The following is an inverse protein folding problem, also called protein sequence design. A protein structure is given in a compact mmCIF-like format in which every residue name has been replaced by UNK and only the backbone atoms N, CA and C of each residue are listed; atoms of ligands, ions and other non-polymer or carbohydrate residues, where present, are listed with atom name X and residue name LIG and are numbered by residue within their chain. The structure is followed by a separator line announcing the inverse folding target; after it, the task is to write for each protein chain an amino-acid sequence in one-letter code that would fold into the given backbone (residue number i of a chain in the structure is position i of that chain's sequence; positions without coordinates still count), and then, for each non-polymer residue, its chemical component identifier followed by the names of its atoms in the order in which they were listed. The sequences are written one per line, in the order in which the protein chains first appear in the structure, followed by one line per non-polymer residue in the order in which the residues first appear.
data_IF_296340957221
#
_entry.id   IF_296340957221
#
_cell.length_a   1.000
_cell.length_b   1.000
_cell.length_c   1.000
_cell.angle_alpha   90.00
_cell.angle_beta   90.00
_cell.angle_gamma   90.00
#
_symmetry.space_group_name_H-M   'P 1'
#
loop_
_entity.id
_entity.type
_entity.pdbx_description
1 polymer ?
#
# COMPACT_ATOMS: atom_id res chain seq x y z
N UNK A 1 23.69 -24.21 15.77
CA UNK A 1 22.90 -22.97 16.27
C UNK A 1 23.07 -22.23 14.97
N UNK A 2 22.49 -21.68 14.45
CA UNK A 2 22.76 -20.61 13.33
C UNK A 2 23.46 -19.55 13.57
N UNK A 3 24.65 -19.09 13.14
CA UNK A 3 24.83 -17.94 13.46
C UNK A 3 24.20 -17.00 12.39
N UNK A 4 23.61 -15.77 12.39
CA UNK A 4 23.21 -15.18 11.84
C UNK A 4 24.44 -13.61 11.46
N UNK A 5 24.19 -13.43 10.63
CA UNK A 5 25.11 -12.72 9.58
C UNK A 5 24.61 -10.94 9.21
N UNK A 6 25.32 -9.90 9.51
CA UNK A 6 24.55 -9.05 8.61
C UNK A 6 24.95 -8.93 7.00
N UNK A 7 24.06 -8.93 6.23
CA UNK A 7 24.07 -8.90 4.72
C UNK A 7 24.57 -7.78 4.32
N UNK A 8 25.41 -6.58 4.80
CA UNK A 8 26.29 -5.46 4.66
C UNK A 8 27.55 -5.94 4.79
N UNK A 9 28.03 -5.91 6.36
CA UNK A 9 29.32 -5.95 6.82
C UNK A 9 29.98 -7.45 7.00
N UNK A 10 28.81 -8.57 7.14
CA UNK A 10 29.28 -9.75 7.21
C UNK A 10 29.40 -10.36 8.69
N UNK A 11 29.09 -9.17 9.64
CA UNK A 11 29.44 -9.51 11.02
C UNK A 11 28.46 -10.26 11.76
N UNK A 12 28.95 -11.29 12.37
CA UNK A 12 28.25 -12.28 13.26
C UNK A 12 27.38 -11.14 14.24
N UNK A 13 26.06 -11.69 14.00
CA UNK A 13 25.26 -10.47 14.95
C UNK A 13 24.67 -11.76 16.39
N UNK A 14 24.83 -10.77 17.54
CA UNK A 14 24.79 -11.18 18.66
C UNK A 14 23.34 -11.75 19.21
N UNK A 15 23.12 -12.80 20.14
CA UNK A 15 21.83 -13.11 20.31
C UNK A 15 21.47 -11.82 20.91
N UNK A 16 20.35 -11.58 20.75
CA UNK A 16 19.50 -10.37 21.07
C UNK A 16 19.96 -9.10 20.62
N UNK A 17 20.50 -9.01 19.50
CA UNK A 17 20.79 -7.87 19.07
C UNK A 17 20.02 -7.29 18.03
N UNK A 18 19.62 -6.07 18.30
CA UNK A 18 18.51 -5.33 17.50
C UNK A 18 19.03 -5.22 16.12
N UNK A 19 18.44 -6.03 14.96
CA UNK A 19 18.47 -6.18 13.81
C UNK A 19 17.43 -5.61 13.12
N UNK A 20 17.51 -5.21 11.99
CA UNK A 20 16.18 -4.50 10.95
C UNK A 20 16.38 -5.28 10.08
N UNK A 21 15.48 -5.84 8.82
CA UNK A 21 15.66 -6.50 7.93
C UNK A 21 15.32 -5.71 6.41
N UNK A 22 16.28 -5.93 5.99
CA UNK A 22 16.52 -5.38 4.77
C UNK A 22 16.19 -5.95 3.29
N UNK A 23 15.35 -5.85 2.03
CA UNK A 23 14.67 -6.07 0.91
C UNK A 23 16.00 -5.20 -0.27
N UNK A 24 17.14 -6.22 -1.04
CA UNK A 24 17.63 -5.48 -1.73
C UNK A 24 16.89 -6.11 -3.19
N UNK A 25 16.46 -4.79 -3.82
CA UNK A 25 15.90 -4.69 -5.26
C UNK A 25 14.62 -5.66 -5.23
N UNK A 26 14.01 -6.17 -4.05
CA UNK A 26 12.70 -7.09 -3.58
C UNK A 26 12.63 -7.74 -4.03
N UNK A 27 13.96 -8.93 -3.69
CA UNK A 27 14.54 -9.95 -3.00
C UNK A 27 14.33 -10.70 -0.89
N UNK A 28 14.62 -11.56 -1.37
CA UNK A 28 14.01 -12.03 0.19
C UNK A 28 14.70 -11.18 1.49
N UNK A 29 14.01 -10.75 2.56
CA UNK A 29 14.31 -9.82 3.83
C UNK A 29 15.75 -10.76 4.40
N UNK A 30 16.97 -9.71 4.53
CA UNK A 30 17.62 -10.04 5.20
C UNK A 30 18.02 -8.75 5.91
N UNK A 31 19.00 -9.63 7.30
CA UNK A 31 19.61 -9.18 8.70
C UNK A 31 20.25 -7.85 8.45
N UNK A 32 19.98 -7.08 9.04
CA UNK A 32 21.35 -6.02 9.09
C UNK A 32 21.33 -5.32 10.07
N UNK A 33 22.38 -5.09 10.26
CA UNK A 33 23.05 -4.41 11.93
C UNK A 33 22.79 -2.83 11.97
N UNK A 34 22.71 -2.29 13.15
CA UNK A 34 22.32 -1.45 12.94
C UNK A 34 23.30 -0.26 13.02
N UNK A 35 24.38 -0.35 12.56
CA UNK A 35 25.11 0.10 11.98
C UNK A 35 25.41 0.35 10.45
N UNK A 36 24.52 -0.86 9.84
CA UNK A 36 24.91 -0.70 8.66
C UNK A 36 22.68 -0.39 7.59
N UNK A 37 22.57 0.29 9.05
CA UNK A 37 20.92 0.49 8.20
C UNK A 37 21.17 1.30 7.47
N UNK A 38 21.86 2.43 7.71
CA UNK A 38 22.05 3.85 7.06
C UNK A 38 22.72 3.65 5.15
N UNK A 39 23.63 2.13 5.32
CA UNK A 39 24.43 1.86 3.86
C UNK A 39 23.13 1.24 3.14
N UNK A 40 22.25 0.10 3.97
CA UNK A 40 21.26 -0.47 3.22
C UNK A 40 20.06 0.55 2.49
N UNK A 41 19.56 2.07 3.16
CA UNK A 41 18.94 2.42 2.43
C UNK A 41 19.55 3.49 1.47
N UNK A 42 20.61 4.06 1.34
CA UNK A 42 21.31 4.54 1.04
C UNK A 42 21.89 3.80 -0.38
N UNK A 43 21.67 2.49 -0.46
CA UNK A 43 21.85 1.25 -1.81
C UNK A 43 20.39 0.95 -2.09
N UNK A 44 19.32 1.71 -1.64
CA UNK A 44 17.96 1.43 -2.49
C UNK A 44 17.75 -0.08 -1.91
N UNK A 45 18.10 -0.09 -0.22
CA UNK A 45 17.52 -1.56 -0.12
C UNK A 45 15.92 -1.30 0.67
N UNK A 46 14.90 -2.04 0.28
CA UNK A 46 13.84 -1.58 1.25
C UNK A 46 13.40 -2.51 2.57
N UNK A 47 13.44 -1.55 3.89
CA UNK A 47 13.26 -1.78 4.56
C UNK A 47 11.80 -2.20 5.33
N UNK A 48 11.57 -3.42 5.85
CA UNK A 48 10.97 -4.20 6.08
C UNK A 48 9.51 -3.27 7.24
N UNK A 49 8.65 -3.24 6.68
CA UNK A 49 7.26 -2.27 7.51
C UNK A 49 7.31 -0.89 6.73
N UNK A 50 8.55 -0.79 5.68
CA UNK A 50 8.28 0.49 5.31
C UNK A 50 6.90 0.81 4.35
N UNK A 51 6.49 1.67 3.49
CA UNK A 51 5.47 1.74 3.25
C UNK A 51 5.53 1.73 1.35
N UNK A 52 4.92 0.32 0.73
CA UNK A 52 5.40 0.49 -1.15
C UNK A 52 4.70 1.46 -1.84
N UNK A 53 5.23 2.25 -2.23
CA UNK A 53 4.80 3.44 -3.18
C UNK A 53 4.27 2.44 -4.04
N UNK A 54 3.21 2.79 -4.44
CA UNK A 54 2.67 2.51 -5.78
C UNK A 54 3.21 2.55 -6.60
N UNK A 55 3.87 1.47 -7.57
CA UNK A 55 4.50 1.44 -8.45
C UNK A 55 3.36 2.37 -9.87
N UNK A 56 3.66 3.10 -10.32
CA UNK A 56 2.64 3.48 -10.56
C UNK A 56 3.25 2.87 -12.24
N UNK A 57 2.23 2.43 -13.09
CA UNK A 57 2.34 1.35 -14.48
C UNK A 57 3.02 2.64 -15.24
N UNK A 58 4.50 1.68 -15.62
CA UNK A 58 5.06 2.46 -16.47
C UNK A 58 4.22 2.85 -17.74
N UNK A 59 4.19 4.23 -18.22
CA UNK A 59 3.69 5.26 -19.42
C UNK A 59 3.09 4.19 -20.51
N UNK A 60 2.63 3.74 -20.60
CA UNK A 60 2.35 2.96 -21.86
C UNK A 60 2.77 3.85 -23.30
N UNK A 61 4.20 3.00 -23.48
CA UNK A 61 4.70 3.36 -24.83
C UNK A 61 3.67 3.50 -26.00
N UNK A 62 3.54 4.82 -26.47
CA UNK A 62 2.93 5.66 -27.13
C UNK A 62 3.32 5.08 -28.83
N UNK A 63 2.37 4.13 -28.74
CA UNK A 63 2.25 3.36 -30.15
C UNK A 63 2.13 4.60 -31.06
N UNK A 64 3.16 4.53 -31.97
CA UNK A 64 3.21 5.65 -33.26
C UNK A 64 2.27 4.50 -34.18
N UNK A 65 0.96 5.31 -33.94
CA UNK A 65 -0.07 4.98 -35.04
C UNK A 65 0.34 4.85 -36.52
N UNK A 66 0.48 4.38 -37.45
CA UNK A 66 0.65 4.48 -38.52
C UNK A 66 -0.91 4.87 -39.53
N UNK A 67 -0.87 5.64 -39.75
CA UNK A 67 -1.92 5.88 -40.68
C UNK A 67 -2.17 5.41 -41.99
N UNK A 68 -1.32 4.00 -42.49
CA UNK A 68 -1.36 3.59 -43.79
C UNK A 68 -2.07 2.59 -43.46
N UNK A 69 -3.36 1.95 -41.89
CA UNK A 69 -4.24 1.25 -42.04
C UNK A 69 -5.31 1.28 -42.55
N UNK A 70 -5.83 2.88 -43.06
CA UNK A 70 -7.05 3.51 -42.98
C UNK A 70 -7.62 3.46 -44.11
N UNK A 71 -6.83 2.54 -45.34
CA UNK A 71 -6.72 3.30 -47.03
C UNK A 71 -7.45 1.34 -47.54
N UNK A 72 -7.73 0.63 -46.79
CA UNK A 72 -8.46 -0.75 -46.98
C UNK A 72 -9.54 -0.96 -47.38
N UNK A 73 -9.96 -0.79 -48.85
CA UNK A 73 -12.11 -1.34 -48.59
C UNK A 73 -12.46 -2.50 -48.65
N UNK A 74 -11.44 -3.37 -48.41
CA UNK A 74 -11.98 -4.60 -48.82
C UNK A 74 -11.77 -5.75 -47.27
N UNK A 75 -11.57 -5.04 -46.06
CA UNK A 75 -12.22 -6.14 -45.07
C UNK A 75 -13.50 -5.86 -44.84
N UNK A 76 -14.29 -7.04 -45.49
CA UNK A 76 -15.61 -7.41 -44.65
C UNK A 76 -15.52 -7.44 -43.45
N UNK A 77 -16.28 -7.20 -42.45
CA UNK A 77 -16.25 -6.91 -40.93
C UNK A 77 -17.23 -8.21 -41.08
N UNK A 78 -16.70 -9.01 -39.98
CA UNK A 78 -17.57 -10.48 -39.93
C UNK A 78 -18.20 -9.83 -38.42
N UNK A 79 -19.48 -9.58 -38.62
CA UNK A 79 -20.53 -9.33 -37.88
C UNK A 79 -20.57 -10.89 -36.22
N UNK A 80 -19.88 -10.76 -36.15
CA UNK A 80 -19.35 -11.45 -34.49
C UNK A 80 -19.15 -10.59 -33.54
N UNK A 81 -20.84 -10.11 -33.26
CA UNK A 81 -21.47 -9.36 -32.22
C UNK A 81 -20.68 -10.46 -30.59
N UNK A 82 -19.27 -10.25 -30.21
CA UNK A 82 -19.14 -10.16 -29.58
C UNK A 82 -19.47 -9.31 -28.70
N UNK A 83 -20.74 -9.48 -27.45
CA UNK A 83 -20.52 -8.31 -26.22
C UNK A 83 -19.44 -7.98 -25.77
N UNK A 84 -18.84 -6.67 -25.99
CA UNK A 84 -17.45 -5.90 -25.01
C UNK A 84 -17.63 -7.11 -24.00
N UNK A 85 -17.55 -7.95 -23.33
CA UNK A 85 -17.23 -8.57 -21.96
C UNK A 85 -16.33 -7.34 -21.42
N UNK A 86 -16.55 -6.72 -20.37
CA UNK A 86 -16.33 -5.55 -19.18
C UNK A 86 -14.68 -6.16 -18.73
N UNK A 87 -13.92 -5.26 -19.79
CA UNK A 87 -12.35 -6.28 -19.07
C UNK A 87 -12.30 -5.51 -17.86
N UNK A 88 -12.56 -6.18 -17.21
CA UNK A 88 -12.45 -6.18 -15.51
C UNK A 88 -11.02 -6.02 -15.33
N UNK A 89 -10.30 -5.30 -15.19
CA UNK A 89 -8.97 -4.63 -14.92
C UNK A 89 -8.84 -5.44 -13.54
N UNK A 90 -7.82 -6.60 -13.72
CA UNK A 90 -7.59 -7.64 -12.56
C UNK A 90 -6.72 -6.46 -11.74
N UNK A 91 -6.99 -6.26 -10.14
CA UNK A 91 -6.76 -5.54 -9.11
C UNK A 91 -5.16 -6.11 -9.12
N UNK A 92 -3.85 -5.29 -8.99
CA UNK A 92 -2.84 -5.64 -8.53
C UNK A 92 -2.76 -6.52 -6.80
N UNK A 93 -1.30 -7.12 -6.74
CA UNK A 93 -2.09 -7.56 -5.14
C UNK A 93 -1.21 -6.39 -4.16
N UNK A 94 -1.06 -5.21 -4.41
CA UNK A 94 -1.39 -4.18 -3.31
C UNK A 94 -2.87 -3.37 -3.94
N UNK A 95 -3.51 -3.38 -4.73
CA UNK A 95 -4.57 -3.12 -4.75
C UNK A 95 -5.74 -3.82 -3.79
N UNK A 96 -5.50 -5.38 -4.39
CA UNK A 96 -6.03 -6.13 -3.52
C UNK A 96 -6.04 -6.08 -1.88
N UNK A 97 -4.67 -5.69 -1.49
CA UNK A 97 -4.27 -5.50 0.30
C UNK A 97 -4.93 -4.69 0.61
N UNK A 98 -4.93 -3.48 -0.10
CA UNK A 98 -6.09 -2.17 0.06
C UNK A 98 -6.85 -2.76 0.34
N UNK A 99 -8.14 -3.30 -0.41
CA UNK A 99 -9.30 -3.65 -0.47
C UNK A 99 -9.52 -4.28 0.92
N UNK A 100 -8.30 -5.50 0.98
CA UNK A 100 -9.17 -6.54 2.11
C UNK A 100 -9.13 -5.52 3.30
N UNK A 101 -7.95 -5.07 3.77
CA UNK A 101 -7.68 -4.10 4.53
C UNK A 101 -8.85 -2.97 5.15
N UNK A 102 -9.29 -2.27 3.81
CA UNK A 102 -10.26 -2.03 3.70
C UNK A 102 -12.02 -2.76 4.76
N UNK A 103 -12.21 -3.53 3.72
CA UNK A 103 -13.37 -4.58 4.31
C UNK A 103 -12.81 -5.22 6.11
N UNK A 104 -11.67 -5.43 5.96
CA UNK A 104 -11.64 -5.55 7.72
C UNK A 104 -11.86 -4.54 9.01
N UNK A 105 -11.12 -3.19 8.13
CA UNK A 105 -11.42 -2.20 9.15
C UNK A 105 -12.65 -1.67 9.07
N UNK A 106 -13.14 -1.67 8.24
CA UNK A 106 -14.96 -1.49 7.93
C UNK A 106 -15.64 -2.49 8.52
N UNK A 107 -15.45 -3.95 8.66
CA UNK A 107 -15.97 -4.84 9.99
C UNK A 107 -15.93 -4.42 11.44
N UNK A 108 -14.67 -3.83 11.17
CA UNK A 108 -14.13 -3.87 13.18
C UNK A 108 -15.16 -2.70 13.74
N UNK A 109 -14.80 -2.52 15.04
CA UNK A 109 -15.73 -1.25 15.80
C UNK A 109 -14.91 0.07 15.42
N UNK A 110 -13.58 0.43 14.90
CA UNK A 110 -12.87 1.52 14.39
C UNK A 110 -13.95 2.65 13.50
N UNK A 111 -14.76 1.77 12.44
CA UNK A 111 -15.58 2.13 11.44
C UNK A 111 -16.02 2.92 12.08
N UNK A 112 -17.19 2.68 13.15
CA UNK A 112 -18.09 3.48 13.94
C UNK A 112 -17.01 4.94 15.25
N UNK A 113 -15.92 4.61 15.16
CA UNK A 113 -15.07 5.76 15.65
C UNK A 113 -15.01 6.72 14.76
N UNK A 114 -14.93 6.12 13.50
CA UNK A 114 -14.19 7.42 12.16
C UNK A 114 -15.48 7.76 12.02
N UNK A 115 -16.94 7.22 12.09
CA UNK A 115 -17.92 7.77 11.36
C UNK A 115 -18.72 8.88 12.23
N UNK A 116 -18.32 8.74 13.95
CA UNK A 116 -18.96 9.36 14.73
C UNK A 116 -18.25 10.87 15.21
N UNK A 117 -16.64 10.62 14.85
CA UNK A 117 -15.75 11.87 14.75
C UNK A 117 -15.95 12.83 13.24
N UNK A 118 -16.49 12.03 12.37
CA UNK A 118 -16.76 12.14 10.99
C UNK A 118 -18.15 13.23 10.86
N UNK A 119 -18.70 13.41 11.76
CA UNK A 119 -20.24 13.80 12.19
C UNK A 119 -19.53 15.33 13.19
N UNK A 120 -18.38 14.84 13.58
CA UNK A 120 -18.35 16.58 14.37
C UNK A 120 -16.56 17.30 13.85
N UNK A 121 -16.16 16.92 12.94
CA UNK A 121 -14.94 17.83 12.11
C UNK A 121 -15.03 17.34 10.54
N UNK A 122 -16.43 16.90 10.58
CA UNK A 122 -16.06 16.68 9.04
C UNK A 122 -15.89 15.53 7.87
N UNK A 123 -15.61 15.23 6.94
CA UNK A 123 -15.05 14.75 5.84
C UNK A 123 -13.20 14.40 6.46
N UNK A 124 -12.62 13.27 6.79
CA UNK A 124 -11.03 13.52 6.86
C UNK A 124 -10.87 12.75 6.00
N UNK A 125 -9.05 13.03 5.68
CA UNK A 125 -8.48 12.91 4.72
C UNK A 125 -8.36 11.38 5.48
N UNK A 126 -7.76 10.51 3.72
CA UNK A 126 -7.49 8.82 4.26
C UNK A 126 -6.38 7.96 3.79
N UNK A 127 -5.43 7.42 4.40
CA UNK A 127 -4.27 7.05 3.64
C UNK A 127 -4.19 5.45 3.86
N UNK A 128 -4.33 4.38 2.64
CA UNK A 128 -4.58 3.24 2.93
C UNK A 128 -3.33 2.84 2.49
N UNK A 129 -2.08 2.40 3.11
CA UNK A 129 -0.89 1.76 2.77
C UNK A 129 -0.47 0.65 2.90
N UNK A 130 -0.24 -0.70 1.95
CA UNK A 130 0.69 -1.51 2.20
C UNK A 130 1.82 -1.62 2.85
N UNK A 131 2.02 -2.20 3.63
CA UNK A 131 3.41 -2.55 4.16
C UNK A 131 4.78 -3.08 3.24
N UNK A 132 5.47 -2.98 2.99
CA UNK A 132 6.84 -4.48 2.38
C UNK A 132 6.71 -5.13 3.96
N UNK A 133 7.16 -6.63 3.37
CA UNK A 133 7.44 -7.56 4.24
C UNK A 133 6.66 -8.46 4.24
N UNK A 134 6.40 -9.67 5.20
CA UNK A 134 6.27 -11.33 4.91
C UNK A 134 4.67 -11.09 5.42
N UNK A 135 4.03 -10.31 6.43
CA UNK A 135 2.95 -10.30 7.04
C UNK A 135 1.99 -10.01 6.28
N UNK A 136 1.78 -9.08 4.92
CA UNK A 136 1.41 -8.48 4.33
C UNK A 136 0.20 -7.25 4.67
N UNK A 137 1.04 -6.31 5.91
CA UNK A 137 0.73 -5.39 6.86
C UNK A 137 -0.10 -4.13 5.98
N UNK A 138 -0.86 -3.91 6.67
CA UNK A 138 -1.44 -2.52 5.96
C UNK A 138 -1.76 -1.81 6.75
N UNK A 139 -1.99 0.10 6.63
CA UNK A 139 -1.55 0.75 7.66
C UNK A 139 -2.87 1.50 7.12
N UNK A 140 -4.10 2.04 7.88
CA UNK A 140 -4.84 2.82 7.55
C UNK A 140 -4.74 3.93 8.17
N UNK A 141 -4.69 5.23 7.52
CA UNK A 141 -4.22 6.90 8.64
C UNK A 141 -5.58 7.19 8.61
N UNK A 142 -6.41 7.92 9.00
CA UNK A 142 -7.68 8.44 9.40
C UNK A 142 -7.47 9.78 9.87
N UNK A 143 -7.17 11.07 8.88
CA UNK A 143 -7.03 12.62 9.34
C UNK A 143 -7.82 13.59 9.36
N UNK A 144 -7.63 14.00 10.44
CA UNK A 144 -8.43 15.47 10.53
C UNK A 144 -7.58 16.81 10.93
N UNK A 145 -7.36 17.92 10.89
CA UNK A 145 -6.89 18.80 10.41
C UNK A 145 -6.50 19.07 12.15
N UNK A 146 -7.45 18.57 13.24
CA UNK A 146 -6.85 18.63 14.75
C UNK A 146 -6.78 17.38 15.10
N UNK A 147 -6.19 16.45 14.30
CA UNK A 147 -6.16 14.61 15.06
C UNK A 147 -6.11 14.03 14.14
N UNK A 148 -5.41 12.95 14.59
CA UNK A 148 -4.84 11.84 13.35
C UNK A 148 -4.83 10.21 13.79
N UNK A 149 -5.26 9.36 13.45
CA UNK A 149 -5.30 7.83 13.46
C UNK A 149 -5.19 6.89 13.22
N UNK A 150 -4.01 5.64 13.57
CA UNK A 150 -3.52 5.28 12.59
C UNK A 150 -3.55 3.70 12.85
N UNK A 151 -4.23 2.99 11.83
CA UNK A 151 -4.55 2.02 12.38
C UNK A 151 -4.19 0.68 11.31
N UNK A 152 -2.86 -0.22 12.37
CA UNK A 152 -2.80 -1.50 11.28
C UNK A 152 -4.05 -2.71 11.42
N UNK A 153 -3.34 -3.45 10.06
CA UNK A 153 -4.47 -4.15 9.66
C UNK A 153 -3.21 -5.57 9.27
N UNK A 154 -3.81 -6.48 9.81
CA UNK A 154 -3.11 -7.60 9.58
C UNK A 154 -4.19 -8.89 9.24
N UNK A 155 -4.43 -9.26 8.20
CA UNK A 155 -5.18 -10.46 7.31
C UNK A 155 -5.86 -11.34 8.94
N UNK A 156 -4.07 -12.01 9.27
CA UNK A 156 -4.24 -13.43 9.57
C UNK A 156 -3.87 -13.22 11.12
N UNK A 157 -4.53 -12.08 11.66
CA UNK A 157 -4.34 -11.98 12.93
C UNK A 157 -5.95 -12.53 13.45
N UNK A 158 -5.58 -13.11 15.04
CA UNK A 158 -6.82 -12.61 15.61
C UNK A 158 -7.79 -11.71 16.00
N UNK A 159 -7.53 -10.71 15.99
CA UNK A 159 -7.31 -9.46 16.31
C UNK A 159 -6.91 -8.94 14.67
N UNK A 160 -7.71 -8.55 13.66
CA UNK A 160 -7.19 -7.88 12.41
C UNK A 160 -6.88 -6.29 12.15
N UNK A 161 -7.73 -5.74 12.96
CA UNK A 161 -7.45 -3.98 13.11
C UNK A 161 -7.22 -3.69 14.75
N UNK A 162 -6.28 -2.88 14.47
CA UNK A 162 -5.70 -2.62 15.70
C UNK A 162 -5.19 -0.75 15.86
N UNK A 163 -5.44 -0.05 16.77
CA UNK A 163 -4.92 1.17 16.89
C UNK A 163 -3.18 1.18 16.64
N UNK A 164 -2.38 1.74 16.15
CA UNK A 164 -1.13 1.42 16.06
C UNK A 164 -0.35 2.86 16.77
N UNK A 165 -0.82 3.82 16.13
CA UNK A 165 -0.91 5.18 16.61
C UNK A 165 -1.84 6.65 16.43
N UNK A 166 -1.91 8.04 17.31
CA UNK A 166 -2.83 8.81 17.15
C UNK A 166 -1.83 10.41 17.29
N UNK A 167 -2.07 11.50 17.00
CA UNK A 167 -1.72 12.60 17.35
C UNK A 167 -2.74 13.81 16.64
N UNK A 168 -2.00 14.77 17.04
CA UNK A 168 -2.79 16.14 16.97
C UNK A 168 -2.54 16.48 15.60
N UNK A 169 -1.70 16.73 15.14
CA UNK A 169 -1.25 17.52 14.19
C UNK A 169 -0.45 16.66 12.84
N UNK A 170 -1.23 16.86 11.39
CA UNK A 170 -1.10 15.87 10.69
C UNK A 170 0.43 16.21 9.97
N UNK A 171 0.88 16.94 10.43
CA UNK A 171 2.53 17.19 9.69
C UNK A 171 3.24 16.27 10.44
N UNK A 172 3.16 15.71 11.78
CA UNK A 172 3.61 14.85 12.39
C UNK A 172 3.81 13.32 11.84
N UNK A 173 2.79 12.99 11.00
CA UNK A 173 2.79 11.90 10.17
C UNK A 173 3.82 11.98 9.19
N UNK A 174 4.50 10.70 9.19
CA UNK A 174 5.51 10.55 8.29
C UNK A 174 4.81 10.76 6.85
N UNK A 175 5.39 11.67 6.06
CA UNK A 175 5.07 11.97 4.60
C UNK A 175 4.27 10.87 3.72
N UNK A 176 4.86 9.73 3.84
CA UNK A 176 4.69 8.64 3.56
C UNK A 176 3.31 7.65 3.42
N UNK A 177 3.01 8.30 4.98
CA UNK A 177 1.43 7.67 5.17
C UNK A 177 0.84 8.86 4.60
N UNK A 178 1.01 10.18 3.43
CA UNK A 178 -0.33 11.33 3.58
C UNK A 178 -0.37 10.80 2.33
N UNK A 179 -0.34 9.85 1.50
CA UNK A 179 -0.84 9.16 -0.01
C UNK A 179 -2.51 9.75 -0.29
N UNK A 180 -3.51 10.03 0.81
CA UNK A 180 -4.83 10.41 0.56
C UNK A 180 -5.27 9.76 -0.27
N UNK A 181 -5.62 8.41 -0.44
CA UNK A 181 -5.88 7.42 -1.32
C UNK A 181 -7.15 6.37 -0.87
N UNK A 182 -7.60 7.23 -0.72
CA UNK A 182 -8.83 6.82 0.13
C UNK A 182 -9.79 7.75 0.46
N UNK A 183 -11.65 7.09 0.85
CA UNK A 183 -11.89 8.07 1.66
C UNK A 183 -13.08 7.74 2.44
N UNK A 184 -13.42 8.18 3.43
CA UNK A 184 -15.29 7.56 4.23
C UNK A 184 -16.00 8.47 3.21
N UNK A 185 -16.96 7.66 3.43
CA UNK A 185 -18.03 7.51 2.89
C UNK A 185 -19.12 8.14 4.29
N UNK A 186 -20.65 8.29 3.91
CA UNK A 186 -21.47 8.78 5.42
C UNK A 186 -21.62 7.71 6.12
N UNK A 187 -21.68 6.49 5.88
CA UNK A 187 -21.81 5.49 6.82
C UNK A 187 -20.31 5.16 7.94
N UNK A 188 -19.12 6.02 7.45
CA UNK A 188 -17.71 6.22 8.55
C UNK A 188 -16.81 4.48 7.70
N UNK A 189 -17.16 4.29 6.33
CA UNK A 189 -16.69 3.26 5.90
C UNK A 189 -15.45 3.84 5.04
N UNK A 190 -14.00 3.40 5.24
CA UNK A 190 -13.19 3.25 4.32
C UNK A 190 -13.51 2.78 2.95
N UNK A 191 -12.61 3.56 1.84
CA UNK A 191 -13.37 3.19 0.88
C UNK A 191 -12.30 3.42 -0.32
N UNK A 192 -11.00 2.33 -0.80
CA UNK A 192 -9.99 2.94 -1.59
C UNK A 192 -10.36 3.38 -2.78
N UNK A 193 -9.66 4.41 -3.25
CA UNK A 193 -9.73 5.00 -4.54
C UNK A 193 -8.63 4.31 -5.13
N UNK A 194 -9.32 3.31 -6.09
CA UNK A 194 -8.17 2.54 -7.40
C UNK A 194 -8.65 2.97 -8.37
N UNK A 195 -7.33 3.47 -9.08
CA UNK A 195 -7.28 4.42 -10.89
C UNK A 195 -8.02 3.30 -11.62
N UNK A 196 -9.41 4.22 -12.17
CA UNK A 196 -9.99 3.64 -12.87
C UNK A 196 -9.08 4.05 -14.58
N UNK A 197 -8.77 2.98 -15.00
CA UNK A 197 -8.25 3.33 -16.13
C UNK A 197 -9.06 3.29 -17.71
#
# INVERSE_FOLDING_TARGET
MATQTCAICERTLLDGERTTRFAPEGEDFLDVCPLCQEIAAEQGWLKEGSPTTPTFAEEPRRKRFSIASFLDPRRAIPEDTVAPEPILRRLSDQERAMVEAADLFNASPYRRTVGGIGKSLGKPSVSVIPLSGVNMEVVVTVAWDISWYQYRVLPDSAQPVRLAERGLEVHELEPSFRMWNARVDEDGRVVPEIARL
#
